data_IF_061786084449
#
_entry.id   IF_061786084449
#
_cell.length_a   1.000
_cell.length_b   1.000
_cell.length_c   1.000
_cell.angle_alpha   90.00
_cell.angle_beta   90.00
_cell.angle_gamma   90.00
#
_symmetry.space_group_name_H-M   'P 1'
#
loop_
_entity.id
_entity.type
_entity.pdbx_description
1 polymer ?
#
# COMPACT_ATOMS: atom_id res chain seq x y z
N UNK A 1 2.89 -0.33 -13.64
CA UNK A 1 3.96 -1.53 -13.85
C UNK A 1 3.17 -2.40 -13.47
N UNK A 2 2.60 -3.36 -14.39
CA UNK A 2 2.42 -4.62 -13.87
C UNK A 2 2.30 -5.65 -13.82
N UNK A 3 2.66 -6.34 -12.85
CA UNK A 3 3.87 -7.49 -12.88
C UNK A 3 2.78 -8.84 -13.54
N UNK A 4 3.28 -9.46 -14.47
CA UNK A 4 2.43 -10.55 -15.03
C UNK A 4 2.57 -11.70 -14.28
N UNK A 5 1.71 -12.22 -13.36
CA UNK A 5 1.58 -13.13 -12.68
C UNK A 5 1.66 -14.54 -13.12
N UNK A 6 1.31 -14.18 -14.57
CA UNK A 6 0.96 -15.77 -15.67
C UNK A 6 2.73 -16.43 -15.80
N UNK A 7 3.63 -15.46 -15.58
CA UNK A 7 4.61 -15.46 -16.36
C UNK A 7 5.30 -16.27 -15.16
N UNK A 8 5.19 -15.98 -13.41
CA UNK A 8 5.95 -16.50 -12.57
C UNK A 8 5.57 -17.70 -12.15
N UNK A 9 4.48 -18.12 -12.39
CA UNK A 9 3.34 -19.62 -12.29
C UNK A 9 4.26 -20.53 -12.89
N UNK A 10 4.81 -20.05 -14.52
CA UNK A 10 5.17 -21.09 -15.22
C UNK A 10 6.94 -21.33 -15.07
N UNK A 11 7.49 -20.72 -14.33
CA UNK A 11 9.38 -20.93 -13.94
C UNK A 11 8.83 -21.35 -12.92
N UNK A 12 7.89 -21.97 -11.94
CA UNK A 12 8.23 -22.88 -10.81
C UNK A 12 7.29 -24.09 -11.10
N UNK A 13 6.35 -24.13 -12.31
CA UNK A 13 6.10 -25.71 -12.70
C UNK A 13 7.84 -26.29 -13.06
N UNK A 14 8.94 -25.56 -13.80
CA UNK A 14 9.40 -26.33 -14.72
C UNK A 14 10.13 -27.13 -13.36
N UNK A 15 10.66 -26.73 -12.11
CA UNK A 15 11.59 -27.22 -11.64
C UNK A 15 11.14 -28.27 -10.42
N UNK A 16 10.03 -29.11 -10.48
CA UNK A 16 9.48 -30.51 -9.70
C UNK A 16 9.94 -31.80 -10.69
N UNK A 17 10.41 -31.89 -11.69
CA UNK A 17 10.62 -33.06 -12.32
C UNK A 17 11.72 -33.31 -13.02
N UNK A 18 12.71 -33.84 -12.41
CA UNK A 18 13.76 -35.18 -12.96
C UNK A 18 14.29 -36.02 -11.58
N UNK A 19 14.21 -36.77 -11.07
CA UNK A 19 15.09 -37.55 -10.09
C UNK A 19 14.43 -38.90 -10.08
N UNK A 20 14.33 -39.72 -11.20
CA UNK A 20 14.23 -41.40 -11.53
C UNK A 20 15.58 -41.88 -10.59
N UNK A 21 15.49 -43.02 -10.05
CA UNK A 21 16.06 -44.45 -9.78
C UNK A 21 15.63 -45.25 -9.53
N UNK A 22 15.22 -46.02 -11.06
CA UNK A 22 14.84 -47.82 -10.69
C UNK A 22 16.33 -48.56 -10.41
N UNK A 23 15.72 -49.37 -9.73
CA UNK A 23 16.68 -50.75 -10.32
C UNK A 23 17.42 -52.31 -8.10
N UNK A 24 16.83 -52.93 -8.81
CA UNK A 24 16.13 -54.11 -7.86
C UNK A 24 16.58 -54.85 -7.24
N UNK A 25 16.26 -55.53 -5.68
CA UNK A 25 16.39 -57.13 -5.68
C UNK A 25 15.84 -57.73 -5.27
N UNK A 26 15.78 -59.03 -6.14
CA UNK A 26 15.45 -60.43 -5.96
C UNK A 26 16.31 -60.90 -4.96
N UNK A 27 16.25 -62.10 -4.01
CA UNK A 27 16.06 -62.41 -2.75
C UNK A 27 16.91 -62.75 -2.30
N UNK A 28 17.11 -63.06 -0.84
CA UNK A 28 17.90 -64.15 -0.21
C UNK A 28 16.52 -65.18 0.58
N UNK A 29 17.15 -66.15 -0.08
CA UNK A 29 16.68 -67.39 0.64
C UNK A 29 17.49 -67.46 1.55
N UNK A 30 17.58 -68.00 3.18
CA UNK A 30 17.92 -68.21 3.92
C UNK A 30 17.34 -68.91 4.64
N UNK A 31 17.56 -70.51 4.93
CA UNK A 31 17.03 -71.47 5.70
C UNK A 31 17.80 -71.28 6.77
N UNK A 32 16.92 -70.85 8.37
CA UNK A 32 17.81 -71.33 9.22
C UNK A 32 16.73 -71.95 9.90
N UNK A 33 16.48 -73.23 10.54
CA UNK A 33 16.30 -74.09 11.23
C UNK A 33 15.88 -73.27 12.73
N UNK A 34 14.47 -73.23 13.00
CA UNK A 34 14.10 -73.18 14.13
C UNK A 34 14.10 -74.02 14.52
N UNK A 35 14.54 -74.93 16.03
CA UNK A 35 13.46 -75.61 17.28
C UNK A 35 12.07 -75.06 17.79
N UNK A 36 11.62 -75.30 17.89
CA UNK A 36 10.18 -75.74 18.86
C UNK A 36 10.62 -74.79 20.08
N UNK A 37 10.23 -74.11 19.81
CA UNK A 37 10.82 -72.73 21.23
C UNK A 37 10.68 -71.01 21.32
N UNK A 38 10.17 -70.59 19.79
CA UNK A 38 10.01 -69.31 19.55
C UNK A 38 8.59 -68.59 19.26
N UNK A 39 7.87 -69.54 20.36
CA UNK A 39 6.15 -68.78 20.10
C UNK A 39 6.38 -67.06 19.85
N UNK A 40 6.89 -66.16 20.42
CA UNK A 40 7.01 -65.01 19.88
C UNK A 40 7.45 -64.38 19.11
N UNK A 41 8.16 -64.95 17.66
CA UNK A 41 8.37 -64.78 16.43
C UNK A 41 7.53 -65.56 15.71
N UNK A 42 6.78 -66.96 15.86
CA UNK A 42 5.67 -67.47 15.57
C UNK A 42 4.23 -66.25 15.51
N UNK A 43 4.01 -65.60 17.21
CA UNK A 43 3.26 -64.72 17.38
C UNK A 43 3.16 -63.34 16.84
N UNK A 44 4.70 -62.64 16.81
CA UNK A 44 4.69 -61.20 15.86
C UNK A 44 4.12 -61.49 14.52
N UNK A 45 4.66 -62.93 14.03
CA UNK A 45 4.64 -62.73 12.32
C UNK A 45 2.95 -62.81 11.99
N UNK A 46 2.32 -63.85 13.17
CA UNK A 46 0.64 -64.24 13.23
C UNK A 46 0.04 -62.46 13.39
N UNK A 47 0.88 -62.29 14.33
CA UNK A 47 -0.18 -60.66 14.07
C UNK A 47 0.09 -59.58 13.28
N UNK A 48 1.52 -59.97 12.83
CA UNK A 48 1.39 -58.89 11.46
C UNK A 48 0.76 -59.39 10.26
N UNK A 49 0.00 -60.73 9.74
CA UNK A 49 -0.35 -61.17 9.29
C UNK A 49 -1.88 -60.45 9.49
N UNK A 50 -2.54 -60.26 10.75
CA UNK A 50 -3.51 -59.77 11.28
C UNK A 50 -3.75 -58.38 11.16
N UNK A 51 -2.37 -57.74 11.35
CA UNK A 51 -2.61 -56.15 10.59
C UNK A 51 -2.49 -55.52 9.50
N UNK A 52 -1.82 -56.66 8.75
CA UNK A 52 -1.92 -56.80 6.83
C UNK A 52 -3.29 -56.50 6.38
N UNK A 53 -4.19 -57.28 6.80
CA UNK A 53 -5.35 -57.82 6.47
C UNK A 53 -6.80 -57.04 7.11
N UNK A 54 -6.31 -55.74 7.91
CA UNK A 54 -7.05 -55.17 8.87
C UNK A 54 -7.44 -54.02 7.76
N UNK A 55 -9.16 -53.63 8.07
CA UNK A 55 -9.52 -52.60 7.48
C UNK A 55 -8.91 -51.34 7.77
N UNK A 56 -8.05 -50.75 8.71
CA UNK A 56 -7.93 -49.98 9.48
C UNK A 56 -6.87 -48.44 8.46
N UNK A 57 -6.45 -49.25 7.67
CA UNK A 57 -5.80 -47.96 6.88
C UNK A 57 -5.82 -47.24 5.90
N UNK A 58 -7.14 -46.85 6.09
CA UNK A 58 -7.89 -45.48 5.57
C UNK A 58 -7.18 -44.43 6.39
N UNK A 59 -6.58 -43.37 6.01
CA UNK A 59 -5.76 -42.29 6.43
C UNK A 59 -6.05 -41.24 5.87
N UNK A 60 -6.89 -39.97 6.48
CA UNK A 60 -7.13 -38.90 6.83
C UNK A 60 -6.05 -38.05 6.12
N UNK A 61 -6.42 -37.93 4.79
CA UNK A 61 -5.43 -36.94 4.13
C UNK A 61 -5.50 -35.21 4.41
N UNK A 62 -4.68 -34.82 4.71
CA UNK A 62 -4.88 -33.01 4.96
C UNK A 62 -3.53 -32.37 4.34
N UNK A 63 -4.53 -31.37 3.62
CA UNK A 63 -3.89 -30.52 2.44
C UNK A 63 -3.19 -29.59 3.60
N UNK A 64 -2.19 -28.49 3.07
CA UNK A 64 -1.57 -27.34 3.48
C UNK A 64 -2.74 -26.34 4.29
N UNK A 65 -2.79 -26.01 5.71
CA UNK A 65 -3.92 -24.96 6.35
C UNK A 65 -3.66 -24.27 5.79
N UNK A 66 -2.85 -23.35 5.06
CA UNK A 66 -3.09 -21.83 4.87
C UNK A 66 -2.29 -21.26 3.32
N UNK A 67 -2.60 -20.61 2.80
CA UNK A 67 -2.04 -19.66 1.66
C UNK A 67 -1.22 -18.55 2.13
N UNK A 68 0.08 -18.46 2.76
CA UNK A 68 0.42 -17.16 2.65
C UNK A 68 0.38 -16.25 2.72
N UNK A 69 -0.67 -15.27 2.43
CA UNK A 69 -1.26 -13.94 2.14
C UNK A 69 -1.47 -12.85 3.21
N UNK A 70 -0.42 -12.05 2.81
CA UNK A 70 -0.65 -10.68 3.83
C UNK A 70 -1.53 -9.78 3.44
N UNK A 71 -2.44 -8.96 4.41
CA UNK A 71 -2.76 -7.88 4.38
C UNK A 71 -2.37 -6.42 4.09
N UNK A 72 -3.06 -5.85 3.41
CA UNK A 72 -2.61 -4.71 3.04
C UNK A 72 -2.49 -3.74 4.73
N UNK A 73 -1.66 -3.16 5.25
CA UNK A 73 -1.73 -1.78 6.17
C UNK A 73 -1.74 -0.25 5.52
N UNK A 74 -2.25 0.48 5.95
CA UNK A 74 -2.15 2.19 5.30
C UNK A 74 -2.64 2.41 7.08
N UNK A 75 -1.41 3.32 7.12
CA UNK A 75 -1.70 4.21 8.14
C UNK A 75 -1.83 5.49 7.71
N UNK A 76 -3.42 6.06 7.82
CA UNK A 76 -4.16 7.18 7.65
C UNK A 76 -3.80 8.59 8.05
N UNK A 77 -3.67 9.16 7.64
CA UNK A 77 -2.73 10.77 7.97
C UNK A 77 -4.44 11.09 8.96
N UNK A 78 -3.79 11.76 9.69
CA UNK A 78 -4.34 12.47 10.86
C UNK A 78 -5.28 13.93 10.29
N UNK A 79 -6.14 14.35 10.93
CA UNK A 79 -7.10 15.71 10.06
C UNK A 79 -6.09 17.27 10.54
N UNK A 80 -4.68 16.69 11.64
CA UNK A 80 -4.30 17.88 11.81
C UNK A 80 -3.03 17.76 10.51
N UNK A 81 -2.38 16.49 10.29
CA UNK A 81 -1.21 16.40 9.61
C UNK A 81 -1.51 16.63 8.38
N UNK A 82 -2.94 16.59 8.07
CA UNK A 82 -3.82 16.96 6.36
C UNK A 82 -3.59 18.10 6.19
N UNK A 83 -3.60 19.10 7.69
CA UNK A 83 -3.99 20.64 7.69
C UNK A 83 -2.74 21.37 7.08
N UNK A 84 -2.01 20.55 8.31
CA UNK A 84 -0.59 21.17 8.15
C UNK A 84 0.03 20.94 6.73
N UNK A 85 0.09 19.60 5.73
CA UNK A 85 0.83 19.42 4.46
C UNK A 85 -0.04 20.27 3.82
N UNK A 86 -1.64 20.88 3.56
CA UNK A 86 -2.18 21.56 2.69
C UNK A 86 -1.47 22.91 3.25
N UNK A 87 -1.58 23.42 4.41
CA UNK A 87 -0.52 24.53 4.45
C UNK A 87 0.68 24.71 4.28
N UNK A 88 1.37 23.89 3.97
CA UNK A 88 2.47 23.24 3.72
C UNK A 88 2.86 23.84 2.10
N UNK A 89 1.72 23.03 1.59
CA UNK A 89 1.61 23.16 -0.23
C UNK A 89 1.59 24.34 -0.34
N UNK A 90 0.86 25.25 0.48
CA UNK A 90 0.21 26.71 -0.48
C UNK A 90 1.07 27.55 0.01
N UNK A 91 2.14 27.66 0.85
CA UNK A 91 3.05 28.73 1.77
C UNK A 91 3.79 29.58 0.28
N UNK A 92 4.48 28.89 -0.35
CA UNK A 92 5.21 29.64 -1.86
C UNK A 92 3.61 30.78 -2.70
N UNK A 93 2.54 29.59 -2.92
CA UNK A 93 1.46 30.66 -3.22
C UNK A 93 1.71 32.04 -2.52
N UNK A 94 0.93 31.89 -0.80
CA UNK A 94 1.08 32.96 -0.27
C UNK A 94 1.72 33.95 0.41
N UNK A 95 2.84 33.20 0.14
CA UNK A 95 4.63 33.89 0.34
C UNK A 95 4.71 34.85 -0.72
N UNK A 96 4.94 34.32 -2.16
CA UNK A 96 5.12 35.35 -3.21
C UNK A 96 3.79 35.89 -3.57
N UNK A 97 3.01 36.08 -3.79
CA UNK A 97 1.67 37.06 -3.93
C UNK A 97 1.47 38.34 -2.51
N UNK A 98 1.67 37.47 -1.02
CA UNK A 98 1.57 38.91 -0.79
C UNK A 98 3.19 39.45 -0.93
N UNK A 99 4.37 39.21 -0.95
CA UNK A 99 5.40 40.32 -1.79
C UNK A 99 5.05 40.75 -2.61
N UNK A 100 4.88 40.38 -3.85
CA UNK A 100 4.82 40.61 -5.12
C UNK A 100 3.34 42.12 -5.05
N UNK A 101 2.49 42.01 -3.93
CA UNK A 101 1.61 43.07 -3.79
C UNK A 101 2.49 44.58 -2.67
N UNK A 102 3.18 43.81 -1.83
CA UNK A 102 4.28 44.99 -1.21
C UNK A 102 5.06 45.52 -2.31
N UNK A 103 5.46 44.70 -2.99
CA UNK A 103 6.67 45.26 -3.91
C UNK A 103 5.95 46.37 -4.82
N UNK A 104 4.56 45.56 -5.26
CA UNK A 104 4.38 46.85 -6.66
C UNK A 104 3.59 47.74 -5.75
N UNK A 105 3.38 48.32 -4.67
CA UNK A 105 2.34 48.88 -4.22
C UNK A 105 3.83 49.89 -3.16
N UNK A 106 4.74 49.76 -2.89
CA UNK A 106 6.27 50.47 -2.71
C UNK A 106 6.46 50.94 -3.93
N UNK A 107 6.61 50.65 -4.93
CA UNK A 107 7.05 51.09 -6.38
C UNK A 107 6.58 51.88 -6.62
N UNK A 108 5.06 51.72 -7.07
CA UNK A 108 3.98 52.94 -7.06
C UNK A 108 4.15 54.03 -6.02
N UNK A 109 4.18 54.00 -4.51
CA UNK A 109 4.61 55.67 -3.74
C UNK A 109 5.90 55.38 -4.00
N UNK A 110 6.73 55.35 -4.34
CA UNK A 110 8.16 55.28 -4.83
C UNK A 110 8.28 56.55 -6.00
N UNK A 111 6.93 55.88 -7.21
CA UNK A 111 7.29 56.91 -8.33
C UNK A 111 6.17 58.06 -7.96
N UNK A 112 5.03 58.02 -6.99
CA UNK A 112 4.56 58.85 -6.48
C UNK A 112 5.15 60.04 -6.11
N UNK A 113 6.24 59.49 -4.95
CA UNK A 113 6.71 60.47 -4.48
C UNK A 113 8.13 61.31 -4.67
N UNK A 114 8.51 60.63 -5.97
CA UNK A 114 9.67 61.16 -6.95
C UNK A 114 8.80 61.64 -7.76
N UNK A 115 7.88 61.97 -8.37
CA UNK A 115 7.17 62.93 -9.20
C UNK A 115 6.84 63.78 -8.27
N UNK A 116 6.47 63.51 -7.05
CA UNK A 116 6.76 65.22 -6.02
C UNK A 116 7.41 65.94 -6.00
N UNK A 117 8.76 65.08 -5.91
CA UNK A 117 9.81 65.98 -5.81
C UNK A 117 10.41 66.56 -7.26
N UNK A 118 9.87 66.00 -8.27
CA UNK A 118 10.19 66.82 -9.66
C UNK A 118 8.79 67.61 -9.76
N UNK A 119 7.98 67.95 -9.07
CA UNK A 119 7.18 69.25 -9.12
C UNK A 119 7.74 70.29 -8.70
N UNK A 120 8.47 69.51 -7.24
CA UNK A 120 8.70 70.82 -6.34
C UNK A 120 10.37 71.73 -6.94
N UNK A 121 10.95 70.68 -7.48
CA UNK A 121 12.21 71.34 -8.74
C UNK A 121 11.35 72.29 -9.36
N UNK A 122 10.65 71.60 -10.42
CA UNK A 122 9.93 72.65 -11.14
C UNK A 122 9.03 73.74 -10.75
N UNK A 123 8.75 73.49 -8.89
CA UNK A 123 7.92 75.03 -8.96
C UNK A 123 9.47 75.93 -8.35
N UNK A 124 10.29 75.27 -8.19
CA UNK A 124 11.41 76.16 -7.88
C UNK A 124 12.01 77.31 -8.82
N UNK A 125 12.23 76.32 -10.18
CA UNK A 125 12.82 76.86 -11.27
C UNK A 125 11.59 77.70 -12.06
N UNK A 126 10.89 77.38 -11.63
CA UNK A 126 9.54 78.60 -12.06
C UNK A 126 9.50 80.23 -11.25
N UNK A 127 9.88 79.79 -9.94
CA UNK A 127 9.50 80.95 -9.53
C UNK A 127 11.41 81.91 -9.14
N UNK A 128 12.34 81.40 -9.59
CA UNK A 128 13.41 82.04 -10.32
C UNK A 128 13.32 82.60 -11.33
N UNK A 129 12.73 81.75 -12.23
CA UNK A 129 12.45 82.24 -13.78
C UNK A 129 11.62 83.82 -13.55
N UNK A 130 10.40 83.74 -12.63
CA UNK A 130 9.83 84.65 -12.80
C UNK A 130 10.53 86.12 -11.51
N UNK A 131 11.25 85.71 -10.84
CA UNK A 131 11.90 86.70 -9.99
C UNK A 131 13.21 87.47 -10.80
N UNK A 132 13.54 86.34 -11.76
CA UNK A 132 14.53 87.40 -12.93
C UNK A 132 13.55 88.27 -13.61
N UNK A 133 12.54 87.62 -14.52
CA UNK A 133 11.80 88.54 -15.50
C UNK A 133 11.01 89.53 -14.73
N UNK A 134 11.01 89.97 -13.49
CA UNK A 134 10.08 90.91 -12.92
C UNK A 134 11.45 92.05 -12.41
N UNK A 135 12.41 91.46 -12.02
CA UNK A 135 13.86 92.31 -11.51
C UNK A 135 14.40 92.78 -12.52
N UNK A 136 14.50 91.79 -13.77
CA UNK A 136 14.71 92.94 -15.22
C UNK A 136 13.42 93.97 -15.91
N UNK A 137 11.98 93.72 -15.36
CA UNK A 137 11.41 94.50 -15.70
C UNK A 137 11.11 95.90 -15.06
N UNK A 138 11.68 95.65 -13.60
CA UNK A 138 11.81 96.91 -12.88
C UNK A 138 12.87 97.82 -13.15
N UNK A 139 14.05 97.20 -13.88
CA UNK A 139 15.53 97.67 -14.19
C UNK A 139 14.88 98.39 -15.65
N UNK A 140 14.35 98.14 -16.17
CA UNK A 140 14.08 98.64 -17.45
C UNK A 140 12.91 100.05 -17.23
N UNK A 141 12.49 99.52 -16.48
CA UNK A 141 10.86 100.83 -15.97
C UNK A 141 11.90 102.07 -15.34
N UNK A 142 13.11 101.29 -14.29
CA UNK A 142 13.68 102.27 -13.66
C UNK A 142 14.70 102.75 -14.88
N UNK A 143 15.32 102.80 -15.94
CA UNK A 143 16.15 103.33 -16.85
C UNK A 143 15.38 103.71 -17.64
N UNK A 144 14.32 103.64 -18.02
CA UNK A 144 13.64 104.49 -19.20
C UNK A 144 13.05 105.64 -18.00
N UNK A 145 12.60 106.19 -16.68
CA UNK A 145 12.10 106.60 -16.04
C UNK A 145 13.16 107.74 -15.73
N UNK A 146 14.62 107.36 -15.17
CA UNK A 146 15.77 107.75 -15.13
C UNK A 146 16.09 108.72 -16.72
N UNK A 147 16.04 108.37 -18.68
CA UNK A 147 16.54 108.75 -19.11
C UNK A 147 15.02 109.69 -19.50
N UNK A 148 13.88 109.94 -18.76
CA UNK A 148 12.65 111.05 -18.77
C UNK A 148 12.84 111.73 -18.04
N UNK A 149 13.55 112.03 -17.01
CA UNK A 149 13.54 112.76 -16.25
C UNK A 149 12.38 112.74 -14.96
N UNK A 150 12.06 111.66 -14.78
CA UNK A 150 10.90 110.91 -14.10
C UNK A 150 11.01 110.42 -13.16
N UNK A 151 12.40 109.89 -12.53
CA UNK A 151 12.92 108.68 -11.86
C UNK A 151 12.29 108.95 -10.28
N UNK A 152 11.60 110.36 -10.11
CA UNK A 152 11.07 110.56 -8.84
C UNK A 152 9.52 110.75 -8.94
N UNK A 153 9.08 110.62 -9.80
CA UNK A 153 7.85 110.43 -10.31
C UNK A 153 6.40 109.82 -9.33
N UNK A 154 6.06 110.20 -8.74
CA UNK A 154 4.53 109.24 -8.41
C UNK A 154 4.06 108.47 -9.55
N UNK A 155 4.32 108.33 -10.98
CA UNK A 155 4.28 107.68 -11.86
C UNK A 155 5.00 106.66 -11.87
N UNK A 156 6.35 106.77 -11.94
CA UNK A 156 7.25 105.94 -12.07
C UNK A 156 7.45 104.80 -10.82
N UNK A 157 7.16 105.35 -9.65
CA UNK A 157 7.19 104.74 -8.01
C UNK A 157 5.78 103.94 -8.38
N UNK A 158 4.60 104.44 -9.04
CA UNK A 158 3.59 103.34 -9.44
C UNK A 158 3.61 102.74 -10.24
N UNK A 159 4.26 102.46 -11.00
CA UNK A 159 4.74 101.60 -12.15
C UNK A 159 5.48 100.45 -11.66
N UNK A 160 6.47 100.46 -10.66
CA UNK A 160 6.92 99.88 -9.73
C UNK A 160 6.58 98.55 -8.97
N UNK A 161 5.34 99.58 -8.33
CA UNK A 161 5.01 98.75 -7.35
C UNK A 161 3.36 97.93 -7.73
N UNK A 162 3.10 98.21 -9.30
CA UNK A 162 2.01 97.46 -10.12
C UNK A 162 2.91 96.10 -10.57
N UNK A 163 4.76 96.21 -10.59
CA UNK A 163 5.45 94.98 -10.95
C UNK A 163 5.32 94.34 -9.73
N UNK A 164 5.76 95.01 -8.86
CA UNK A 164 5.37 93.93 -7.33
C UNK A 164 4.39 93.29 -7.80
N UNK A 165 3.52 94.20 -7.50
CA UNK A 165 2.03 93.04 -7.37
C UNK A 165 1.59 92.01 -8.29
N UNK A 166 2.23 92.20 -9.27
CA UNK A 166 2.01 91.37 -10.50
C UNK A 166 3.38 89.96 -10.73
N UNK A 167 4.28 90.39 -9.96
CA UNK A 167 5.05 89.57 -9.30
C UNK A 167 4.67 88.50 -8.17
N UNK A 168 4.24 88.94 -7.04
CA UNK A 168 3.56 88.44 -6.12
C UNK A 168 2.43 87.22 -6.48
N UNK A 169 1.30 88.19 -7.04
CA UNK A 169 0.41 87.70 -8.21
C UNK A 169 1.08 86.19 -8.60
N UNK A 170 1.93 86.11 -9.84
CA UNK A 170 2.43 85.21 -10.43
C UNK A 170 3.09 84.47 -9.05
N UNK A 171 3.45 84.59 -8.45
CA UNK A 171 4.36 83.35 -7.21
C UNK A 171 2.94 82.86 -6.63
N UNK A 172 2.30 83.09 -6.31
CA UNK A 172 1.07 83.06 -5.41
C UNK A 172 0.44 81.86 -6.22
N UNK A 173 0.08 82.49 -7.82
CA UNK A 173 -0.57 81.38 -8.45
C UNK A 173 0.32 80.06 -8.91
N UNK A 174 1.43 79.99 -8.94
CA UNK A 174 2.75 78.92 -9.23
C UNK A 174 2.63 77.90 -8.11
N UNK A 175 2.56 78.41 -6.86
CA UNK A 175 2.65 77.77 -5.77
C UNK A 175 1.32 77.46 -5.05
N UNK A 176 0.11 77.87 -5.37
CA UNK A 176 -1.18 77.39 -5.11
C UNK A 176 -1.32 76.04 -6.36
N UNK A 177 -0.84 76.22 -7.70
CA UNK A 177 -0.97 75.02 -8.36
C UNK A 177 0.04 73.81 -8.20
N UNK A 178 0.76 73.66 -7.58
CA UNK A 178 2.35 73.30 -6.90
C UNK A 178 0.98 72.74 -5.49
N UNK A 179 0.51 73.35 -4.93
CA UNK A 179 0.14 72.56 -3.47
C UNK A 179 -1.44 71.99 -4.18
N UNK A 180 -1.94 72.20 -4.97
CA UNK A 180 -3.21 71.52 -5.09
C UNK A 180 -2.31 70.03 -5.86
N UNK A 181 -1.85 70.56 -6.50
CA UNK A 181 -0.84 68.98 -7.72
C UNK A 181 -0.34 68.34 -6.35
N UNK A 182 0.59 68.60 -5.66
CA UNK A 182 1.09 67.88 -4.44
C UNK A 182 -0.09 67.20 -3.40
N UNK A 183 -1.11 67.97 -3.08
CA UNK A 183 -2.03 67.22 -2.49
C UNK A 183 -2.93 66.38 -3.08
N UNK A 184 -3.29 66.25 -4.19
CA UNK A 184 -3.20 65.07 -5.17
C UNK A 184 -2.94 63.89 -5.24
N UNK A 185 -1.46 64.22 -5.09
CA UNK A 185 -0.50 63.01 -5.09
C UNK A 185 -0.44 62.49 -3.43
N UNK A 186 -0.54 63.23 -2.56
CA UNK A 186 -0.37 62.77 -1.33
C UNK A 186 -1.59 61.97 -1.04
N UNK A 187 -2.87 62.05 -1.55
CA UNK A 187 -4.90 61.41 -2.04
C UNK A 187 -4.28 60.06 -2.41
N UNK A 188 -3.51 60.13 -3.51
CA UNK A 188 -3.18 58.64 -4.57
C UNK A 188 -2.22 57.57 -3.49
N UNK A 189 -1.54 58.30 -2.70
CA UNK A 189 -0.36 57.74 -1.96
C UNK A 189 -1.59 57.27 -0.68
N UNK A 190 -1.48 57.65 -0.40
CA UNK A 190 -2.92 56.94 0.57
C UNK A 190 -4.17 56.00 0.12
N UNK A 191 -4.35 56.77 -0.93
CA UNK A 191 -5.65 55.22 -1.25
C UNK A 191 -4.89 54.31 -2.21
N UNK A 192 -3.40 54.42 -2.21
CA UNK A 192 -2.04 53.32 -2.48
C UNK A 192 -2.59 52.27 -1.06
N UNK A 193 -2.67 52.92 -0.14
CA UNK A 193 -2.24 51.49 1.23
C UNK A 193 -3.77 51.12 1.38
N UNK A 194 -5.05 51.94 0.87
CA UNK A 194 -6.44 51.31 1.03
C UNK A 194 -6.26 49.71 -0.01
N UNK A 195 -5.70 50.05 -1.52
CA UNK A 195 -6.12 49.03 -2.29
C UNK A 195 -4.79 48.45 -1.49
N UNK A 196 -3.75 48.01 -1.47
CA UNK A 196 -2.84 47.15 -0.61
C UNK A 196 -3.45 46.73 0.28
N UNK A 197 -4.25 47.17 1.34
CA UNK A 197 -5.17 46.28 2.27
C UNK A 197 -6.16 45.55 1.58
N UNK A 198 -6.97 45.84 0.55
CA UNK A 198 -7.94 45.11 -0.14
C UNK A 198 -7.45 43.93 -0.73
N UNK A 199 -6.57 44.60 -1.66
CA UNK A 199 -5.77 43.03 -1.91
C UNK A 199 -5.11 42.46 -1.33
N UNK A 200 -4.73 42.44 -0.11
CA UNK A 200 -4.31 41.49 1.34
C UNK A 200 -5.86 40.69 1.22
N UNK A 201 -6.79 41.78 1.64
CA UNK A 201 -8.07 40.68 2.36
C UNK A 201 -8.47 39.56 0.67
N UNK A 202 -8.30 39.82 -0.45
CA UNK A 202 -8.57 39.14 -1.23
C UNK A 202 -7.63 37.94 -1.64
N UNK A 203 -6.20 38.42 -0.76
CA UNK A 203 -5.13 37.37 -1.02
C UNK A 203 -6.06 36.12 0.47
N UNK A 204 -6.27 36.34 1.30
CA UNK A 204 -6.75 36.07 2.64
C UNK A 204 -7.82 35.20 1.87
N UNK A 205 -8.91 35.83 1.49
CA UNK A 205 -10.22 34.97 1.08
C UNK A 205 -9.95 33.89 0.28
N UNK A 206 -8.82 34.41 -1.07
CA UNK A 206 -8.50 33.82 -2.38
C UNK A 206 -7.42 32.04 -1.70
N UNK A 207 -6.92 32.27 -0.58
CA UNK A 207 -6.12 31.45 0.15
C UNK A 207 -7.13 30.29 1.02
N UNK A 208 -7.82 30.61 2.15
CA UNK A 208 -8.82 30.04 3.03
C UNK A 208 -9.81 29.23 1.89
N UNK A 209 -10.12 30.08 0.88
CA UNK A 209 -11.16 29.08 -0.15
C UNK A 209 -9.93 27.17 -0.70
N UNK A 210 -8.75 28.40 -1.37
CA UNK A 210 -7.90 26.52 -1.69
C UNK A 210 -7.18 26.43 -0.96
N UNK A 211 -6.81 26.70 0.58
CA UNK A 211 -6.73 25.69 1.42
C UNK A 211 -8.14 24.52 1.85
N UNK A 212 -9.14 24.91 1.79
CA UNK A 212 -10.30 24.68 2.26
C UNK A 212 -10.60 23.44 1.27
N UNK A 213 -9.94 23.22 -0.35
CA UNK A 213 -10.25 22.61 -0.88
C UNK A 213 -9.03 21.48 -0.96
N UNK A 214 -7.57 22.07 -0.71
CA UNK A 214 -6.53 21.40 -0.84
C UNK A 214 -6.88 20.11 0.17
N UNK A 215 -7.25 20.20 1.48
CA UNK A 215 -7.96 19.77 2.89
C UNK A 215 -8.87 18.96 2.79
N UNK A 216 -10.13 19.07 1.53
CA UNK A 216 -10.99 17.93 1.08
C UNK A 216 -10.03 17.12 0.01
N UNK A 217 -9.46 17.60 -0.79
CA UNK A 217 -9.07 16.80 -1.73
C UNK A 217 -8.04 15.53 -1.04
N UNK A 218 -7.12 15.87 -0.35
CA UNK A 218 -6.52 15.28 1.18
C UNK A 218 -7.04 14.43 1.72
N UNK A 219 -8.23 14.34 2.25
CA UNK A 219 -9.37 14.36 3.20
C UNK A 219 -10.35 13.10 2.22
N UNK A 220 -10.28 13.33 0.60
CA UNK A 220 -10.55 12.37 -0.40
C UNK A 220 -10.13 11.17 -0.40
N UNK A 221 -8.81 12.11 -0.89
CA UNK A 221 -7.51 10.97 -0.82
C UNK A 221 -7.48 9.79 0.06
N UNK A 222 -7.31 10.32 0.95
CA UNK A 222 -7.15 9.19 2.48
C UNK A 222 -8.45 8.48 2.30
N UNK A 223 -9.78 8.67 2.27
CA UNK A 223 -10.71 7.85 2.23
C UNK A 223 -10.60 6.86 1.07
N UNK A 224 -10.15 7.06 0.06
CA UNK A 224 -10.14 6.14 -1.29
C UNK A 224 -9.04 5.05 -0.86
N UNK A 225 -8.06 5.24 -0.47
CA UNK A 225 -7.06 4.97 0.16
C UNK A 225 -7.70 3.93 1.01
N UNK A 226 -8.05 3.93 2.28
CA UNK A 226 -9.02 3.22 3.18
C UNK A 226 -9.98 2.38 2.53
N UNK A 227 -10.62 1.99 1.42
CA UNK A 227 -11.71 1.80 0.82
C UNK A 227 -11.12 0.40 0.04
N UNK A 228 -9.71 1.54 -0.55
CA UNK A 228 -9.17 -0.12 -1.28
C UNK A 228 -8.57 -0.77 -0.78
N UNK A 229 -7.87 -0.57 0.57
CA UNK A 229 -7.16 -1.14 1.41
C UNK A 229 -8.32 -2.43 2.31
N UNK A 230 -9.60 -1.57 2.97
CA UNK A 230 -10.35 -2.62 2.86
C UNK A 230 -10.78 -3.67 1.80
N UNK A 231 -10.88 -2.73 0.92
CA UNK A 231 -11.65 -4.26 -0.13
C UNK A 231 -10.39 -5.26 -0.78
N UNK A 232 -9.10 -4.62 -0.74
CA UNK A 232 -8.42 -5.84 -0.83
C UNK A 232 -8.30 -6.78 0.53
N UNK A 233 -8.37 -6.60 1.71
CA UNK A 233 -8.38 -7.11 2.67
C UNK A 233 -9.55 -8.00 3.00
N UNK A 234 -11.02 -7.53 2.38
CA UNK A 234 -11.87 -8.56 1.92
C UNK A 234 -12.10 -9.25 0.94
N UNK A 235 -11.64 -9.20 0.36
CA UNK A 235 -11.28 -10.08 -1.20
C UNK A 235 -9.94 -11.26 -0.65
N UNK A 236 -8.96 -10.29 0.19
CA UNK A 236 -7.96 -11.79 0.35
C UNK A 236 -8.78 -12.68 1.94
N UNK A 237 -9.86 -11.84 2.17
CA UNK A 237 -10.11 -13.14 3.65
C UNK A 237 -11.33 -13.81 2.90
N UNK A 238 -12.30 -13.66 1.66
CA UNK A 238 -13.07 -14.50 0.98
C UNK A 238 -12.07 -15.54 -0.03
N UNK A 239 -10.97 -15.44 -0.35
CA UNK A 239 -10.22 -16.15 -1.42
C UNK A 239 -9.33 -17.20 -0.01
N UNK A 240 -9.70 -16.59 0.96
CA UNK A 240 -8.58 -17.76 2.06
C UNK A 240 -10.24 -18.66 2.41
N UNK A 241 -11.00 -18.23 2.37
CA UNK A 241 -12.51 -18.98 2.55
C UNK A 241 -12.51 -20.01 1.67
N UNK A 242 -12.92 -19.48 0.43
CA UNK A 242 -12.79 -20.27 -0.94
C UNK A 242 -11.62 -21.21 -1.08
N UNK A 243 -10.67 -21.47 -0.52
CA UNK A 243 -9.16 -22.00 -0.77
C UNK A 243 -9.37 -23.10 0.61
N UNK A 244 -10.37 -22.65 1.88
CA UNK A 244 -10.51 -23.92 2.80
C UNK A 244 -11.61 -24.45 2.30
N UNK A 245 -12.50 -24.00 2.03
CA UNK A 245 -13.71 -25.24 1.11
C UNK A 245 -13.27 -25.81 0.58
N UNK A 246 -12.63 -25.45 -0.85
CA UNK A 246 -11.97 -26.44 -2.18
C UNK A 246 -10.90 -27.57 -1.06
N UNK A 247 -10.09 -26.72 -0.14
CA UNK A 247 -9.38 -27.74 0.61
C UNK A 247 -10.05 -29.13 1.23
N UNK A 248 -11.16 -28.48 1.96
CA UNK A 248 -11.96 -29.57 2.98
C UNK A 248 -12.49 -30.76 1.97
N UNK A 249 -13.50 -29.93 0.74
CA UNK A 249 -13.54 -30.84 -0.61
C UNK A 249 -12.65 -31.62 -0.90
N UNK A 250 -11.34 -31.23 -1.26
CA UNK A 250 -10.36 -32.22 -1.76
C UNK A 250 -9.67 -33.20 -1.07
N UNK A 251 -10.29 -33.08 0.22
CA UNK A 251 -9.19 -33.77 1.51
C UNK A 251 -10.48 -35.06 1.65
N UNK A 252 -11.87 -34.42 1.81
CA UNK A 252 -13.06 -35.83 1.32
C UNK A 252 -12.85 -36.46 0.24
N UNK A 253 -12.83 -35.62 -1.08
CA UNK A 253 -12.87 -36.43 -2.01
C UNK A 253 -11.76 -37.70 -2.61
N UNK A 254 -10.78 -37.19 -1.87
CA UNK A 254 -9.47 -37.65 -1.54
C UNK A 254 -9.55 -39.18 -1.07
N UNK A 255 -10.25 -38.91 0.25
CA UNK A 255 -11.12 -40.14 1.21
C UNK A 255 -11.76 -40.91 0.67
N UNK A 256 -13.05 -40.74 -0.16
CA UNK A 256 -14.06 -40.65 -0.34
C UNK A 256 -12.83 -42.07 -1.71
N UNK A 257 -12.12 -41.39 -2.66
CA UNK A 257 -11.62 -42.06 -4.16
C UNK A 257 -10.81 -43.35 -3.20
N UNK A 258 -10.19 -43.43 -2.02
CA UNK A 258 -9.90 -44.34 -0.88
C UNK A 258 -10.76 -45.49 -0.79
N UNK A 259 -12.09 -45.35 -0.55
CA UNK A 259 -13.28 -45.90 -0.36
C UNK A 259 -13.72 -46.67 -1.71
N UNK A 260 -13.81 -45.45 -2.66
CA UNK A 260 -14.40 -46.54 -4.30
C UNK A 260 -13.00 -47.32 -4.77
N UNK A 261 -12.13 -47.08 -4.55
CA UNK A 261 -11.16 -48.34 -5.10
C UNK A 261 -11.21 -49.34 -4.38
N UNK A 262 -11.56 -48.98 -2.86
CA UNK A 262 -11.71 -50.44 -2.27
C UNK A 262 -13.32 -51.16 -2.12
N UNK A 263 -13.90 -50.58 -2.63
CA UNK A 263 -15.69 -50.79 -3.37
C UNK A 263 -15.43 -51.35 -4.66
N UNK A 264 -14.69 -51.09 -5.38
CA UNK A 264 -14.90 -51.29 -7.07
C UNK A 264 -13.79 -52.55 -7.55
N UNK A 265 -13.07 -53.42 -6.56
CA UNK A 265 -12.37 -54.19 -6.28
C UNK A 265 -13.15 -55.72 -6.28
N UNK A 266 -13.97 -55.64 -5.78
CA UNK A 266 -15.39 -56.68 -5.77
C UNK A 266 -16.61 -56.27 -5.17
N UNK A 267 -17.51 -57.77 -5.55
CA UNK A 267 -18.87 -56.90 -5.08
C UNK A 267 -19.10 -57.35 -3.74
N UNK A 268 -19.83 -56.17 -2.80
CA UNK A 268 -20.59 -56.79 -1.04
C UNK A 268 -19.55 -56.43 -0.32
N UNK A 269 -20.32 -55.26 0.98
CA UNK A 269 -19.12 -55.58 2.03
C UNK A 269 -19.08 -56.61 2.40
N UNK A 270 -20.17 -58.05 2.80
CA UNK A 270 -20.37 -59.18 3.58
C UNK A 270 -19.49 -60.15 2.83
N UNK A 271 -19.29 -60.06 1.14
CA UNK A 271 -18.34 -60.48 0.29
C UNK A 271 -16.93 -60.46 0.62
N UNK A 272 -16.60 -59.46 0.90
CA UNK A 272 -15.35 -58.54 1.26
C UNK A 272 -14.49 -58.95 2.80
N UNK A 273 -15.36 -58.90 3.82
CA UNK A 273 -15.21 -59.58 5.20
C UNK A 273 -15.00 -60.94 4.85
N UNK A 274 -15.65 -61.83 4.32
CA UNK A 274 -15.29 -63.16 3.61
C UNK A 274 -14.30 -63.24 3.23
N UNK A 275 -13.89 -62.70 2.40
CA UNK A 275 -12.54 -63.04 1.30
C UNK A 275 -11.54 -62.59 2.02
N UNK A 276 -11.52 -61.42 3.05
CA UNK A 276 -10.66 -60.84 3.30
C UNK A 276 -9.93 -61.98 5.02
N UNK A 277 -11.15 -62.18 5.82
CA UNK A 277 -11.07 -63.15 6.25
C UNK A 277 -10.54 -64.59 5.91
N UNK A 278 -10.99 -64.99 4.75
CA UNK A 278 -10.58 -66.40 4.14
C UNK A 278 -9.08 -65.94 3.26
N UNK A 279 -8.56 -64.97 3.12
CA UNK A 279 -7.04 -64.97 2.65
C UNK A 279 -6.33 -64.81 4.07
N UNK A 280 -6.71 -64.38 4.81
CA UNK A 280 -6.17 -63.84 6.65
C UNK A 280 -5.89 -65.33 7.00
N UNK A 281 -6.76 -66.36 6.70
CA UNK A 281 -6.96 -67.59 6.95
C UNK A 281 -6.13 -68.54 6.43
N UNK A 282 -5.96 -68.83 4.99
CA UNK A 282 -5.49 -69.28 4.11
C UNK A 282 -3.83 -68.82 3.94
N UNK A 283 -3.41 -67.46 4.39
CA UNK A 283 -1.96 -66.97 5.13
C UNK A 283 -1.51 -67.49 6.10
N UNK A 284 -2.56 -67.28 7.38
CA UNK A 284 -1.77 -67.93 8.50
C UNK A 284 -1.64 -69.58 8.53
N UNK A 285 -2.67 -70.13 7.34
CA UNK A 285 -2.61 -71.78 7.33
C UNK A 285 -1.12 -71.83 6.49
N UNK A 286 -0.70 -71.76 5.64
CA UNK A 286 0.39 -71.61 4.50
C UNK A 286 1.76 -71.55 6.12
N UNK A 287 1.62 -70.39 6.38
CA UNK A 287 2.77 -69.67 7.31
C UNK A 287 3.17 -71.02 8.45
N UNK A 288 1.68 -71.62 9.28
CA UNK A 288 1.46 -72.44 10.17
C UNK A 288 2.03 -73.99 9.60
N UNK A 289 1.53 -73.84 8.52
CA UNK A 289 2.54 -75.38 7.88
C UNK A 289 3.69 -75.26 7.10
N UNK A 290 4.25 -74.31 6.63
CA UNK A 290 5.73 -74.14 6.80
C UNK A 290 6.63 -73.95 7.93
N UNK A 291 6.09 -73.75 8.95
CA UNK A 291 6.67 -73.82 10.46
C UNK A 291 6.76 -74.78 10.78
N UNK A 292 5.45 -75.84 10.56
CA UNK A 292 5.38 -77.09 11.20
C UNK A 292 5.87 -77.91 10.06
N UNK A 293 6.14 -77.90 9.10
CA UNK A 293 6.90 -78.57 8.01
C UNK A 293 8.89 -78.62 8.33
N UNK A 294 9.01 -77.93 9.32
CA UNK A 294 10.73 -77.70 9.52
C UNK A 294 11.13 -78.76 10.57
N UNK A 295 9.68 -79.56 10.93
CA UNK A 295 9.92 -80.24 12.17
C UNK A 295 9.19 -82.07 12.02
N UNK A 296 9.62 -83.20 12.69
CA UNK A 296 8.89 -84.19 12.19
C UNK A 296 8.08 -84.59 12.58
N UNK A 297 7.07 -85.67 11.39
CA UNK A 297 5.39 -85.20 11.93
C UNK A 297 4.94 -85.61 13.05
N UNK A 298 5.45 -86.62 13.81
CA UNK A 298 4.91 -86.85 15.19
C UNK A 298 4.86 -85.47 15.96
N UNK A 299 6.00 -84.78 16.01
CA UNK A 299 6.13 -83.94 16.93
C UNK A 299 5.79 -82.75 16.47
N UNK A 300 5.33 -82.62 14.52
CA UNK A 300 4.54 -81.79 14.32
C UNK A 300 3.18 -81.83 14.28
N UNK A 301 2.68 -83.01 14.41
CA UNK A 301 1.17 -83.35 15.04
C UNK A 301 0.94 -82.63 16.58
N UNK A 302 1.94 -83.25 17.42
CA UNK A 302 1.39 -82.81 18.65
C UNK A 302 1.84 -81.10 19.35
N UNK A 303 2.49 -80.88 18.45
CA UNK A 303 2.89 -79.18 18.68
C UNK A 303 1.57 -78.55 17.92
N UNK A 304 0.79 -78.86 16.80
CA UNK A 304 -0.42 -78.56 16.15
C UNK A 304 -1.64 -78.69 17.79
N UNK A 305 -1.74 -79.62 18.06
CA UNK A 305 -2.43 -80.19 18.61
C UNK A 305 -2.26 -79.27 20.31
N UNK A 306 -1.29 -79.59 21.17
CA UNK A 306 -1.07 -78.75 22.36
C UNK A 306 -0.56 -77.41 22.47
N UNK A 307 -0.24 -76.64 21.68
CA UNK A 307 -0.31 -75.22 21.18
C UNK A 307 -1.47 -74.51 21.15
N UNK A 308 -1.76 -73.81 21.74
CA UNK A 308 -3.18 -72.60 21.85
C UNK A 308 -2.84 -71.64 20.47
N UNK A 309 -1.63 -71.28 20.82
CA UNK A 309 -1.33 -70.30 19.55
C UNK A 309 -1.58 -70.66 18.01
N UNK A 310 -0.90 -71.89 17.74
CA UNK A 310 -1.41 -72.42 16.43
C UNK A 310 -3.53 -73.00 16.23
N UNK A 311 -4.08 -73.52 17.49
CA UNK A 311 -5.00 -73.34 17.76
C UNK A 311 -6.01 -72.53 17.12
N UNK A 312 -5.84 -71.46 18.14
CA UNK A 312 -6.80 -70.23 18.05
C UNK A 312 -6.23 -68.99 16.94
N UNK A 313 -4.94 -69.20 16.30
CA UNK A 313 -4.95 -68.72 14.86
C UNK A 313 -5.67 -68.81 13.69
N UNK A 314 -6.40 -70.10 13.75
CA UNK A 314 -6.91 -70.80 12.67
C UNK A 314 -8.13 -71.00 12.84
N UNK A 315 -9.75 -70.40 12.12
CA UNK A 315 -10.27 -71.30 12.02
C UNK A 315 -10.54 -72.89 11.95
N UNK A 316 -12.06 -72.90 12.46
CA UNK A 316 -12.45 -74.25 12.08
C UNK A 316 -12.19 -75.12 10.92
N UNK A 317 -12.47 -74.85 9.45
CA UNK A 317 -11.80 -75.28 8.47
C UNK A 317 -10.51 -75.30 8.49
N UNK A 318 -9.63 -74.15 8.61
CA UNK A 318 -7.93 -74.14 7.78
C UNK A 318 -7.36 -75.15 9.24
N UNK A 319 -7.89 -75.30 10.22
CA UNK A 319 -7.13 -75.57 11.15
C UNK A 319 -7.25 -77.30 11.04
N UNK A 320 -8.51 -77.88 10.97
CA UNK A 320 -8.47 -79.16 10.27
C UNK A 320 -7.44 -79.59 8.87
N UNK A 321 -7.80 -78.72 7.99
CA UNK A 321 -6.97 -78.60 6.79
C UNK A 321 -5.06 -78.56 6.96
N UNK A 322 -4.89 -77.97 8.22
CA UNK A 322 -3.67 -77.90 8.73
C UNK A 322 -3.29 -79.61 9.24
N UNK A 323 -4.23 -79.83 10.41
CA UNK A 323 -3.56 -81.74 10.73
C UNK A 323 -3.73 -82.21 9.59
N UNK A 324 -4.83 -82.52 8.67
CA UNK A 324 -4.78 -83.56 7.83
C UNK A 324 -3.67 -82.82 6.53
N UNK A 325 -2.83 -81.86 6.61
CA UNK A 325 -1.65 -81.68 5.75
C UNK A 325 -0.99 -82.09 6.42
N UNK A 326 -0.43 -82.21 7.81
CA UNK A 326 0.22 -82.87 8.40
C UNK A 326 0.57 -84.33 8.52
N UNK A 327 -0.87 -84.93 8.75
CA UNK A 327 -1.25 -86.42 8.74
C UNK A 327 -0.90 -87.32 7.73
N UNK A 328 -1.33 -86.43 6.45
CA UNK A 328 -0.68 -86.60 4.67
C UNK A 328 1.03 -87.23 4.39
N UNK A 329 1.88 -86.28 5.57
CA UNK A 329 3.47 -86.66 5.18
C UNK A 329 4.21 -87.79 5.80
N UNK A 330 4.53 -87.95 4.39
CA UNK A 330 5.55 -89.52 4.25
C UNK A 330 6.69 -89.93 5.19
N UNK A 331 6.98 -89.08 5.92
CA UNK A 331 8.06 -89.25 6.95
C UNK A 331 7.33 -88.39 8.88
#
# INVERSE_FOLDING_TARGET
MAIDFKKLLKDLAIKITTGTNDKPIYPPTDVQKTSIGDDMALKDKLDKIDQEYSISEIQDIKLPESVDLEKLEYKALSDSEIQELAKHSLADYYNLTSRAIDQDTQSQKKDLDDYKKQLYDALTQKEQNIEQSFDQAKKDVSSQALKRGLARSSIALAMEQEIDAQKARELAQSRNAYIEQAARIDYEIADLETKKQAAMNDLDISYAAKLAIQINDLKNERAEKIKEVQKYNNELAKYQAEYNIDRQKAEQDLTLGQYEILKNKTTGIAEIEKELEQQKQQKKFEYLLDYLSGIPKKEAIKAAESNPLIRQSLDTYYYRKLLNALEARTK
#
